data_IF_933975820343
#
_entry.id   IF_933975820343
#
_cell.length_a   1.000
_cell.length_b   1.000
_cell.length_c   1.000
_cell.angle_alpha   90.00
_cell.angle_beta   90.00
_cell.angle_gamma   90.00
#
_symmetry.space_group_name_H-M   'P 1'
#
loop_
_entity.id
_entity.type
_entity.pdbx_description
1 polymer ?
#
# COMPACT_ATOMS: atom_id res chain seq x y z
N UNK A 1 -9.00 11.98 -3.83
CA UNK A 1 -8.44 12.30 -2.62
C UNK A 1 -7.48 11.02 -3.15
N UNK A 2 -6.42 11.41 -2.46
CA UNK A 2 -5.16 10.73 -2.25
C UNK A 2 -5.13 10.69 -0.50
N UNK A 3 -5.32 9.69 0.19
CA UNK A 3 -5.45 9.01 1.54
C UNK A 3 -3.99 9.68 2.07
N UNK A 4 -3.08 10.21 1.81
CA UNK A 4 -2.15 10.84 2.62
C UNK A 4 -1.82 10.92 4.04
N UNK A 5 -2.76 10.89 4.92
CA UNK A 5 -3.57 11.18 6.09
C UNK A 5 -3.26 9.47 6.50
N UNK A 6 -3.92 8.81 5.96
CA UNK A 6 -3.83 7.40 6.54
C UNK A 6 -2.11 6.73 6.84
N UNK A 7 -1.12 7.45 5.61
CA UNK A 7 0.68 6.82 6.18
C UNK A 7 0.85 7.23 6.93
N UNK A 8 -0.12 8.57 7.45
CA UNK A 8 0.68 9.08 9.25
C UNK A 8 -0.21 8.70 10.16
N UNK A 9 -1.52 8.58 10.08
CA UNK A 9 -2.02 8.51 11.40
C UNK A 9 -3.58 7.17 10.36
N UNK A 10 -3.60 6.21 11.08
CA UNK A 10 -4.92 5.31 11.47
C UNK A 10 -6.08 6.14 11.81
N UNK A 11 -6.74 6.89 11.07
CA UNK A 11 -8.14 7.56 11.25
C UNK A 11 -8.85 7.04 12.48
N UNK A 12 -9.19 7.85 13.01
CA UNK A 12 -10.47 7.59 14.03
C UNK A 12 -11.64 6.75 13.36
N UNK A 13 -12.78 5.84 14.44
CA UNK A 13 -13.95 5.61 13.63
C UNK A 13 -15.08 6.13 13.00
N UNK A 14 -15.17 7.00 13.99
CA UNK A 14 -16.06 8.33 13.71
C UNK A 14 -15.51 8.87 11.99
N UNK A 15 -14.22 8.78 11.75
CA UNK A 15 -13.90 9.51 10.30
C UNK A 15 -14.06 8.99 9.58
N UNK A 16 -13.58 7.50 9.58
CA UNK A 16 -13.97 6.42 8.67
C UNK A 16 -15.33 6.60 8.06
N UNK A 17 -16.40 6.47 9.45
CA UNK A 17 -17.88 6.33 9.05
C UNK A 17 -18.71 7.21 8.31
N UNK A 18 -17.40 8.76 9.05
CA UNK A 18 -18.23 10.65 7.58
C UNK A 18 -17.71 10.30 6.70
N UNK A 19 -16.81 9.51 6.52
CA UNK A 19 -16.38 9.50 4.81
C UNK A 19 -17.33 8.18 4.21
N UNK A 20 -18.02 7.59 4.80
CA UNK A 20 -18.68 6.35 3.96
C UNK A 20 -19.95 7.46 3.95
N UNK A 21 -20.73 8.03 4.76
CA UNK A 21 -22.15 8.73 4.63
C UNK A 21 -21.34 10.02 3.73
N UNK A 22 -20.14 10.51 3.86
CA UNK A 22 -20.25 11.82 2.61
C UNK A 22 -20.24 11.27 1.48
N UNK A 23 -20.11 9.73 0.89
CA UNK A 23 -19.89 9.49 -0.12
C UNK A 23 -20.61 8.46 -0.79
N UNK A 24 -21.01 8.54 -2.44
CA UNK A 24 -22.04 7.51 -3.18
C UNK A 24 -21.01 6.31 -2.98
N UNK A 25 -22.06 5.12 -3.55
CA UNK A 25 -21.38 3.84 -3.89
C UNK A 25 -20.82 3.66 -5.02
N UNK A 26 -20.50 5.00 -5.69
CA UNK A 26 -19.75 5.33 -6.63
C UNK A 26 -18.13 5.38 -6.75
N UNK A 27 -18.12 5.95 -5.60
CA UNK A 27 -16.89 6.45 -5.07
C UNK A 27 -16.04 5.80 -4.68
N UNK A 28 -14.44 5.59 -5.03
CA UNK A 28 -13.49 5.19 -4.85
C UNK A 28 -12.33 5.91 -3.98
N UNK A 29 -12.08 5.07 -3.10
CA UNK A 29 -11.24 5.54 -2.09
C UNK A 29 -9.99 4.82 -2.34
N UNK A 30 -8.69 5.81 -2.69
CA UNK A 30 -7.04 5.11 -2.41
C UNK A 30 -6.58 5.98 -0.84
N UNK A 31 -6.32 4.39 -0.27
CA UNK A 31 -5.38 4.67 1.10
C UNK A 31 -4.17 4.18 0.77
N UNK A 32 -3.17 4.82 1.35
CA UNK A 32 -2.26 4.81 2.01
C UNK A 32 -1.92 3.25 3.25
N UNK A 33 -1.02 2.42 3.14
CA UNK A 33 -0.90 1.76 4.46
C UNK A 33 -0.54 2.53 5.35
N UNK A 34 -0.07 2.44 6.46
CA UNK A 34 0.78 3.59 7.60
C UNK A 34 1.96 3.10 7.53
N UNK A 35 2.89 4.44 7.88
CA UNK A 35 3.79 4.39 7.54
C UNK A 35 4.70 3.17 9.23
N UNK A 36 3.81 2.79 9.87
CA UNK A 36 4.40 2.04 10.54
C UNK A 36 4.21 0.62 10.13
N UNK A 37 3.44 0.19 8.90
CA UNK A 37 3.56 -0.90 8.62
C UNK A 37 5.13 -1.24 7.52
N UNK A 38 5.12 0.42 6.96
CA UNK A 38 5.61 0.22 5.54
C UNK A 38 7.12 0.63 5.45
N UNK A 39 7.46 1.57 6.72
CA UNK A 39 8.77 2.08 7.02
C UNK A 39 9.00 1.73 8.02
N UNK A 40 8.35 1.56 9.17
CA UNK A 40 9.11 1.15 10.90
C UNK A 40 9.44 -0.51 10.35
N UNK A 41 8.38 -1.08 10.55
CA UNK A 41 8.08 -3.01 10.80
C UNK A 41 8.89 -3.71 9.37
N UNK A 42 9.00 -2.53 8.32
CA UNK A 42 9.84 -2.88 6.86
C UNK A 42 9.08 -3.96 6.71
N UNK A 43 7.68 -4.24 6.33
CA UNK A 43 6.66 -5.08 5.78
C UNK A 43 7.40 -6.20 7.12
N UNK A 44 8.00 -6.51 7.92
CA UNK A 44 8.03 -8.03 8.93
C UNK A 44 6.91 -7.88 10.38
N UNK A 45 6.67 -8.86 10.45
CA UNK A 45 6.00 -9.11 11.79
C UNK A 45 5.10 -8.23 12.04
N UNK A 46 4.32 -7.66 10.77
CA UNK A 46 3.38 -6.82 10.92
C UNK A 46 1.97 -6.83 10.95
N UNK A 47 1.57 -8.11 10.92
CA UNK A 47 0.16 -8.67 10.49
C UNK A 47 -0.47 -7.94 11.70
N UNK A 48 -0.18 -7.91 12.93
CA UNK A 48 -1.42 -7.02 13.73
C UNK A 48 -1.65 -5.84 13.46
N UNK A 49 -0.62 -4.76 12.83
CA UNK A 49 -0.89 -3.73 12.03
C UNK A 49 -1.33 -3.62 10.64
N UNK A 50 -1.52 -4.54 9.96
CA UNK A 50 -2.25 -4.67 8.98
C UNK A 50 -3.79 -5.06 9.47
N UNK A 51 -3.51 -5.68 9.80
CA UNK A 51 -5.17 -6.17 10.54
C UNK A 51 -5.96 -5.09 11.29
N UNK A 52 -5.37 -4.32 12.27
CA UNK A 52 -5.70 -3.34 12.59
C UNK A 52 -6.10 -2.24 11.47
N UNK A 53 -5.47 -2.02 10.29
CA UNK A 53 -5.75 -0.87 9.29
C UNK A 53 -6.76 -1.73 8.77
N UNK A 54 -6.93 -2.67 7.95
CA UNK A 54 -7.82 -3.17 7.69
C UNK A 54 -9.28 -3.56 8.45
N UNK A 55 -9.39 -3.56 9.66
CA UNK A 55 -10.14 -3.80 10.88
C UNK A 55 -11.16 -2.27 10.18
N UNK A 56 -10.45 -1.31 10.80
CA UNK A 56 -10.46 0.50 10.58
C UNK A 56 -11.21 0.24 9.13
N UNK A 57 -10.86 0.44 8.23
CA UNK A 57 -11.14 0.94 6.84
C UNK A 57 -12.51 -0.35 6.57
N UNK A 58 -12.84 -1.23 7.32
CA UNK A 58 -13.83 -2.20 7.10
C UNK A 58 -15.07 -1.57 6.35
N UNK A 59 -15.55 -0.27 7.20
CA UNK A 59 -17.35 -0.05 6.75
C UNK A 59 -16.64 1.17 5.41
N UNK A 60 -15.17 1.14 4.50
CA UNK A 60 -15.36 1.12 3.41
C UNK A 60 -14.96 0.19 2.00
N UNK A 61 -14.86 -0.77 2.98
CA UNK A 61 -14.48 -2.26 2.17
C UNK A 61 -15.04 -1.75 0.53
N UNK A 62 -16.17 -1.90 0.78
CA UNK A 62 -17.09 -1.71 -1.16
C UNK A 62 -16.95 -1.04 -1.76
N UNK A 63 -16.03 0.34 -1.32
CA UNK A 63 -15.78 1.59 -1.76
C UNK A 63 -14.66 2.04 -2.04
N UNK A 64 -13.63 1.28 -1.28
CA UNK A 64 -11.84 0.58 -1.48
C UNK A 64 -11.61 0.59 -3.02
N UNK A 65 -11.20 1.68 -3.78
CA UNK A 65 -10.31 1.44 -4.96
C UNK A 65 -9.20 1.00 -5.38
N UNK A 66 -7.80 1.34 -3.92
CA UNK A 66 -6.81 0.38 -3.95
C UNK A 66 -6.20 0.99 -2.66
N UNK A 67 -5.26 -0.17 -2.22
CA UNK A 67 -4.05 0.04 -0.94
C UNK A 67 -3.52 0.32 -1.38
N UNK A 68 -2.64 1.76 -0.91
CA UNK A 68 -1.25 2.10 -1.32
C UNK A 68 0.17 1.43 -0.92
N UNK A 69 1.10 0.48 -0.56
CA UNK A 69 2.21 0.46 -0.27
C UNK A 69 3.51 1.65 -0.53
N UNK A 70 3.98 2.40 -0.07
CA UNK A 70 4.75 3.10 -0.36
C UNK A 70 5.55 2.85 0.92
N UNK A 71 6.55 2.31 -0.65
CA UNK A 71 7.98 2.02 0.65
C UNK A 71 9.44 2.80 0.60
N UNK A 72 9.83 3.37 1.80
CA UNK A 72 11.26 4.45 2.03
C UNK A 72 12.23 3.42 1.09
N UNK A 73 13.18 4.87 0.67
CA UNK A 73 14.03 5.04 -0.06
C UNK A 73 15.00 4.14 0.13
N UNK A 74 15.24 3.93 1.62
CA UNK A 74 16.02 2.85 2.47
C UNK A 74 15.79 1.24 1.83
N UNK A 75 14.02 1.07 1.56
CA UNK A 75 13.89 -0.31 0.92
C UNK A 75 14.29 -0.44 -0.25
N UNK A 76 15.25 -1.72 -0.52
CA UNK A 76 16.22 -1.87 -1.66
C UNK A 76 15.83 -3.50 -2.00
N UNK A 77 16.74 -4.00 -3.54
CA UNK A 77 16.34 -5.20 -3.92
C UNK A 77 16.37 -6.27 -2.74
N UNK A 78 17.23 -5.76 -2.19
CA UNK A 78 17.36 -7.16 -0.84
C UNK A 78 16.19 -7.23 -0.22
N UNK A 79 15.53 -6.59 -0.12
CA UNK A 79 14.24 -6.42 0.84
C UNK A 79 12.92 -6.69 0.25
N UNK A 80 13.12 -7.79 -1.50
CA UNK A 80 11.95 -7.97 -2.39
C UNK A 80 11.63 -9.54 -1.69
N UNK A 81 11.96 -10.55 -0.98
CA UNK A 81 11.19 -11.47 -0.11
C UNK A 81 10.26 -11.11 0.97
N UNK A 82 10.74 -9.55 1.22
CA UNK A 82 9.64 -9.33 2.84
C UNK A 82 8.32 -8.73 1.89
N UNK A 83 8.93 -8.40 0.88
CA UNK A 83 7.22 -7.67 0.20
C UNK A 83 6.77 -8.77 -0.72
N UNK A 84 7.42 -9.50 -1.31
CA UNK A 84 6.45 -10.67 -1.24
C UNK A 84 5.98 -11.69 -0.40
N UNK A 85 6.13 -12.00 0.67
CA UNK A 85 5.94 -12.41 1.76
C UNK A 85 4.14 -11.67 2.35
N UNK A 86 4.58 -9.86 2.53
CA UNK A 86 3.57 -8.92 3.16
C UNK A 86 2.57 -9.46 1.72
N UNK A 87 2.77 -9.30 0.47
CA UNK A 87 1.86 -8.69 -0.60
C UNK A 87 0.95 -10.59 -0.51
N UNK A 88 1.55 -11.46 -0.58
CA UNK A 88 1.01 -13.20 -0.62
C UNK A 88 0.31 -13.24 0.62
N UNK A 89 0.30 -12.35 1.93
CA UNK A 89 -0.33 -12.45 3.50
C UNK A 89 -1.75 -11.65 3.20
N UNK A 90 -2.14 -10.48 2.37
CA UNK A 90 -3.15 -9.21 1.62
C UNK A 90 -4.31 -10.12 1.31
N UNK A 91 -5.53 -9.53 2.11
CA UNK A 91 -6.58 -10.03 1.15
C UNK A 91 -6.96 -9.95 -0.46
N UNK A 92 -7.04 -11.08 -0.84
CA UNK A 92 -7.35 -11.41 -2.17
C UNK A 92 -8.34 -10.70 -2.96
N UNK A 93 -9.28 -9.72 -1.99
CA UNK A 93 -10.38 -8.84 -2.51
C UNK A 93 -10.19 -7.57 -2.67
N UNK A 94 -9.02 -7.50 -2.25
CA UNK A 94 -8.71 -5.71 -2.55
C UNK A 94 -7.47 -5.42 -4.07
N UNK A 95 -7.74 -4.72 -4.51
CA UNK A 95 -6.44 -4.23 -5.70
C UNK A 95 -5.38 -3.42 -4.39
N UNK A 96 -4.39 -4.13 -5.05
CA UNK A 96 -2.84 -3.21 -4.25
C UNK A 96 -2.08 -2.57 -5.60
N UNK A 97 -1.29 -1.48 -4.69
CA UNK A 97 -0.23 -0.51 -5.83
C UNK A 97 0.90 -0.24 -4.56
N UNK A 98 1.86 -1.09 -5.38
CA UNK A 98 3.59 -0.92 -4.89
C UNK A 98 4.06 0.61 -5.16
N UNK A 99 4.46 1.68 -4.30
CA UNK A 99 5.73 2.57 -4.68
C UNK A 99 6.48 2.85 -4.40
N UNK A 100 7.84 1.98 -4.79
CA UNK A 100 9.33 2.36 -4.39
C UNK A 100 9.98 3.05 -4.66
N UNK A 101 10.87 3.77 -3.94
CA UNK A 101 11.33 4.99 -4.11
C UNK A 101 12.80 4.86 -4.24
N UNK A 102 13.57 3.16 -3.61
CA UNK A 102 15.04 3.29 -4.11
C UNK A 102 15.69 3.07 -5.77
N UNK A 103 16.74 3.92 -5.65
CA UNK A 103 16.96 4.14 -7.05
C UNK A 103 17.26 3.04 -7.82
N UNK A 104 17.66 1.65 -7.28
CA UNK A 104 17.88 0.84 -8.26
C UNK A 104 16.85 -0.03 -9.37
N UNK A 105 15.44 0.99 -8.32
CA UNK A 105 14.33 -0.22 -9.18
C UNK A 105 13.83 0.88 -10.21
N UNK A 106 14.55 1.89 -10.38
CA UNK A 106 15.06 2.51 -11.74
C UNK A 106 15.87 3.04 -12.60
N UNK A 107 16.96 1.60 -12.52
CA UNK A 107 18.43 1.48 -13.23
C UNK A 107 18.24 1.30 -14.49
N UNK A 108 16.74 0.26 -14.50
CA UNK A 108 16.72 -0.50 -15.76
C UNK A 108 17.03 -2.11 -15.81
N UNK A 109 18.22 -2.33 -14.61
CA UNK A 109 18.19 -3.34 -14.50
C UNK A 109 17.63 -4.17 -14.37
N UNK A 110 18.64 -5.64 -13.03
CA UNK A 110 17.89 -6.87 -13.17
C UNK A 110 16.81 -6.60 -11.79
N UNK A 111 17.17 -5.52 -10.91
CA UNK A 111 16.79 -5.13 -9.57
C UNK A 111 14.78 -4.62 -10.44
N UNK A 112 14.74 -3.76 -11.43
CA UNK A 112 13.89 -3.23 -12.13
C UNK A 112 12.79 -4.43 -12.22
N UNK A 113 13.45 -5.06 -13.29
CA UNK A 113 12.64 -6.19 -14.06
C UNK A 113 12.18 -7.14 -12.68
N UNK A 114 12.86 -7.41 -11.68
CA UNK A 114 12.94 -8.64 -10.51
C UNK A 114 11.47 -7.97 -10.03
N UNK A 115 11.64 -6.58 -9.21
CA UNK A 115 10.08 -5.92 -9.23
C UNK A 115 8.92 -6.49 -10.07
N UNK A 116 9.49 -5.78 -11.33
CA UNK A 116 7.76 -5.72 -12.05
C UNK A 116 7.43 -6.90 -12.37
N UNK A 117 8.40 -8.15 -12.47
CA UNK A 117 7.47 -9.87 -12.67
C UNK A 117 6.81 -10.13 -11.46
N UNK A 118 7.63 -9.35 -9.86
CA UNK A 118 6.88 -10.01 -9.03
C UNK A 118 6.15 -9.80 -8.39
N UNK A 119 5.69 -7.99 -8.65
CA UNK A 119 4.43 -7.41 -8.93
C UNK A 119 3.39 -8.09 -9.82
N UNK A 120 3.70 -8.67 -10.81
CA UNK A 120 2.76 -9.18 -11.85
C UNK A 120 2.37 -10.36 -11.75
N UNK A 121 3.10 -10.85 -11.45
CA UNK A 121 2.45 -12.65 -10.33
C UNK A 121 1.57 -12.42 -9.94
N UNK A 122 1.74 -11.09 -9.08
CA UNK A 122 0.55 -10.98 -7.89
C UNK A 122 -0.63 -10.19 -8.26
N UNK A 123 -0.66 -9.85 -9.84
CA UNK A 123 -1.85 -8.88 -9.45
C UNK A 123 -1.72 -7.33 -9.10
N UNK A 124 -0.39 -6.89 -8.39
CA UNK A 124 0.03 -5.91 -7.92
C UNK A 124 0.17 -5.02 -8.64
N UNK A 125 -0.28 -3.63 -8.85
CA UNK A 125 0.39 -2.48 -9.36
C UNK A 125 1.48 -2.08 -9.16
N UNK A 126 2.34 -1.42 -10.09
CA UNK A 126 3.55 -0.25 -9.65
C UNK A 126 3.03 0.69 -10.14
N UNK A 127 3.21 1.34 -8.83
CA UNK A 127 2.76 2.92 -8.42
C UNK A 127 4.09 3.91 -9.14
N UNK A 128 4.21 4.57 -9.97
CA UNK A 128 5.04 5.64 -10.49
C UNK A 128 4.73 6.88 -10.17
N UNK A 129 5.13 7.22 -9.40
CA UNK A 129 4.77 9.05 -9.19
C UNK A 129 6.33 9.76 -9.59
N UNK A 130 6.07 10.29 -10.43
CA UNK A 130 7.46 10.96 -10.79
C UNK A 130 6.93 12.82 -10.41
N UNK A 131 7.34 13.18 -9.27
CA UNK A 131 7.71 14.11 -8.92
C UNK A 131 8.11 15.13 -10.11
N UNK A 132 7.13 16.36 -10.68
CA UNK A 132 7.74 17.06 -11.88
C UNK A 132 8.96 17.88 -10.51
N UNK A 133 9.84 18.18 -11.15
CA UNK A 133 10.85 19.05 -10.22
C UNK A 133 10.12 20.51 -10.31
#
# INVERSE_FOLDING_TARGET
MEGNTTLYALPKPEVVLRWREQTTDDFRFCFKFPATISHQAALRHCDDLVTEFLTRMSPLAPRIGQYWLQLPATFGPRELPALWHFLDSLPGEFNYGVEVRHPQFFAKGEEEQTLNRGLHQRGVNRVIFIRHV
#
